data_IF_451030670158
#
_entry.id   IF_451030670158
#
_cell.length_a   1.000
_cell.length_b   1.000
_cell.length_c   1.000
_cell.angle_alpha   90.00
_cell.angle_beta   90.00
_cell.angle_gamma   90.00
#
_symmetry.space_group_name_H-M   'P 1'
#
loop_
_entity.id
_entity.type
_entity.pdbx_description
1 polymer ?
#
# COMPACT_ATOMS: atom_id res chain seq x y z
N UNK A 1 -5.87 -10.62 -9.55
CA UNK A 1 -7.20 -9.96 -9.45
C UNK A 1 -7.29 -9.30 -7.87
N UNK A 2 -7.03 -8.39 -8.26
CA UNK A 2 -6.47 -7.27 -6.92
C UNK A 2 -8.15 -7.03 -6.19
N UNK A 3 -8.04 -7.97 -5.00
CA UNK A 3 -9.85 -7.26 -4.80
C UNK A 3 -9.97 -6.47 -3.83
N UNK A 4 -10.55 -5.14 -4.11
CA UNK A 4 -10.64 -4.08 -3.21
C UNK A 4 -11.82 -4.26 -2.56
N UNK A 5 -11.40 -4.66 -0.93
CA UNK A 5 -12.31 -5.54 0.09
C UNK A 5 -12.98 -4.15 0.74
N UNK A 6 -12.38 -2.65 0.51
CA UNK A 6 -13.01 -2.02 1.57
C UNK A 6 -12.55 -0.13 0.63
N UNK A 7 -13.25 0.70 0.53
CA UNK A 7 -13.00 2.19 -0.05
C UNK A 7 -13.34 3.32 1.07
N UNK A 8 -12.59 4.04 1.08
CA UNK A 8 -12.50 5.23 2.01
C UNK A 8 -12.42 6.24 1.14
N UNK A 9 -13.51 7.20 1.05
CA UNK A 9 -12.97 8.58 0.81
C UNK A 9 -12.66 9.97 1.62
N UNK A 10 -11.25 10.20 1.58
CA UNK A 10 -11.07 11.11 2.85
C UNK A 10 -11.44 12.60 2.90
N UNK A 11 -12.43 12.66 1.09
CA UNK A 11 -12.87 14.34 1.26
C UNK A 11 -14.33 14.29 1.96
N UNK A 12 -14.83 13.19 2.48
CA UNK A 12 -16.02 13.80 3.27
C UNK A 12 -15.64 13.68 5.21
N UNK A 13 -14.50 13.17 4.97
CA UNK A 13 -13.44 12.72 6.19
C UNK A 13 -13.29 14.22 7.17
N UNK A 14 -13.34 14.02 8.08
CA UNK A 14 -12.70 15.26 8.63
C UNK A 14 -11.17 15.12 8.68
N UNK A 15 -10.08 15.86 8.90
CA UNK A 15 -8.87 15.68 8.53
C UNK A 15 -7.88 14.83 9.63
N UNK A 16 -8.02 15.26 10.39
CA UNK A 16 -7.87 14.54 11.90
C UNK A 16 -8.14 13.12 11.55
N UNK A 17 -9.58 12.64 11.51
CA UNK A 17 -9.88 11.12 11.43
C UNK A 17 -9.73 10.82 10.17
N UNK A 18 -9.47 11.43 8.89
CA UNK A 18 -8.45 10.67 8.13
C UNK A 18 -7.69 9.41 8.39
N UNK A 19 -6.16 9.84 8.93
CA UNK A 19 -5.04 9.32 9.27
C UNK A 19 -5.41 7.56 10.31
N UNK A 20 -6.02 7.99 11.40
CA UNK A 20 -6.52 7.08 12.20
C UNK A 20 -7.68 5.68 11.56
N UNK A 21 -8.52 6.18 10.64
CA UNK A 21 -9.25 5.59 9.90
C UNK A 21 -9.12 4.43 9.19
N UNK A 22 -8.07 5.03 7.93
CA UNK A 22 -7.14 4.50 6.98
C UNK A 22 -6.57 3.33 7.45
N UNK A 23 -5.75 3.92 8.46
CA UNK A 23 -4.58 2.76 9.05
C UNK A 23 -5.18 1.73 9.84
N UNK A 24 -6.38 2.20 10.59
CA UNK A 24 -7.34 1.06 11.04
C UNK A 24 -8.07 0.10 10.18
N UNK A 25 -8.29 0.83 9.17
CA UNK A 25 -9.17 -0.35 7.89
C UNK A 25 -8.16 -0.66 7.55
N UNK A 26 -7.04 -0.67 7.09
CA UNK A 26 -5.72 -0.83 5.92
C UNK A 26 -5.80 -2.21 7.45
N UNK A 27 -5.33 -2.00 9.07
CA UNK A 27 -4.86 -3.06 9.67
C UNK A 27 -6.01 -4.18 10.07
N UNK A 28 -6.96 -3.98 9.47
CA UNK A 28 -8.51 -5.02 9.84
C UNK A 28 -8.16 -5.65 8.23
N UNK A 29 -7.70 -5.45 7.45
CA UNK A 29 -7.54 -6.12 5.88
C UNK A 29 -6.64 -7.53 6.38
N UNK A 30 -7.52 -8.34 5.34
CA UNK A 30 -6.30 -9.57 5.42
C UNK A 30 -5.44 -9.61 3.90
N UNK A 31 -4.22 -10.53 4.36
CA UNK A 31 -3.33 -10.19 3.25
C UNK A 31 -3.87 -10.51 1.87
N UNK A 32 -3.67 -9.93 0.91
CA UNK A 32 -4.34 -9.82 -0.72
C UNK A 32 -5.08 -8.95 -0.74
N UNK A 33 -5.99 -8.26 0.36
CA UNK A 33 -7.07 -7.43 0.00
C UNK A 33 -6.47 -6.32 -0.10
N UNK A 34 -7.33 -4.97 -0.78
CA UNK A 34 -6.87 -3.68 -0.93
C UNK A 34 -8.00 -2.89 -0.41
N UNK A 35 -7.13 -1.57 0.22
CA UNK A 35 -7.89 -0.45 0.64
C UNK A 35 -7.85 0.37 -0.97
N UNK A 36 -9.20 0.75 -0.98
CA UNK A 36 -9.12 2.14 -1.98
C UNK A 36 -9.07 3.66 -1.31
N UNK A 37 -8.39 4.18 -1.03
CA UNK A 37 -7.86 5.40 -0.97
C UNK A 37 -8.43 6.53 -2.00
N UNK A 38 -9.60 7.45 -1.56
CA UNK A 38 -10.42 8.21 -2.70
C UNK A 38 -9.52 9.65 -1.70
N UNK A 39 -9.05 10.50 -2.94
CA UNK A 39 -8.15 11.93 -2.04
C UNK A 39 -8.31 12.99 -3.53
N UNK A 40 -9.19 14.10 -3.01
CA UNK A 40 -8.67 15.55 -4.00
C UNK A 40 -7.57 15.47 -4.14
N UNK A 41 -6.28 15.61 -3.83
CA UNK A 41 -4.81 15.85 -3.78
C UNK A 41 -3.95 13.86 -3.86
N UNK A 42 -2.58 14.49 -4.20
CA UNK A 42 -1.55 13.47 -3.78
C UNK A 42 -1.99 12.78 -2.52
N UNK A 43 -1.75 11.68 -2.07
CA UNK A 43 -1.39 11.23 -0.95
C UNK A 43 -0.12 10.70 -0.54
N UNK A 44 1.17 11.25 -1.23
CA UNK A 44 2.15 11.09 -0.97
C UNK A 44 2.61 11.32 0.58
N UNK A 45 2.24 11.86 1.17
CA UNK A 45 2.76 11.79 3.04
C UNK A 45 2.31 10.97 3.47
N UNK A 46 0.98 10.19 3.18
CA UNK A 46 0.31 9.23 3.77
C UNK A 46 1.54 7.81 3.31
N UNK A 47 1.76 8.02 1.68
CA UNK A 47 2.78 6.78 1.62
C UNK A 47 3.95 6.72 2.36
N UNK A 48 4.21 7.86 2.65
CA UNK A 48 5.82 7.64 3.37
C UNK A 48 5.28 7.25 4.99
N UNK A 49 4.16 7.51 5.85
CA UNK A 49 3.59 7.02 7.04
C UNK A 49 3.70 5.68 6.92
N UNK A 50 2.70 4.90 5.89
CA UNK A 50 2.85 3.60 5.44
C UNK A 50 4.18 2.69 5.50
N UNK A 51 5.17 3.41 4.93
CA UNK A 51 6.55 3.00 4.67
C UNK A 51 7.19 3.06 6.27
N UNK A 52 6.82 3.55 6.66
CA UNK A 52 7.91 3.87 8.32
C UNK A 52 7.27 3.06 8.38
N UNK A 53 5.85 2.69 8.79
CA UNK A 53 5.59 2.11 10.12
C UNK A 53 5.32 0.42 9.73
N UNK A 54 5.50 0.50 7.61
CA UNK A 54 5.27 -0.89 7.58
C UNK A 54 5.48 -1.23 6.55
N UNK A 55 6.83 -1.40 6.50
CA UNK A 55 7.86 -1.54 4.84
C UNK A 55 7.91 -3.35 4.77
N UNK A 56 7.66 -2.94 2.87
CA UNK A 56 7.17 -4.51 2.51
C UNK A 56 6.50 -5.10 2.72
N UNK A 57 4.92 -4.53 3.57
CA UNK A 57 4.11 -5.53 4.35
C UNK A 57 2.94 -4.77 3.26
N UNK A 58 3.02 -3.67 2.62
CA UNK A 58 1.75 -2.91 1.91
C UNK A 58 2.51 -2.91 0.40
N UNK A 59 1.27 -2.97 -0.53
CA UNK A 59 1.17 -2.33 -2.04
C UNK A 59 1.06 -0.93 -2.05
N UNK A 60 1.41 -0.25 -2.46
CA UNK A 60 0.85 0.92 -3.33
C UNK A 60 0.70 1.16 -4.71
N UNK A 61 -0.64 0.85 -5.27
CA UNK A 61 -1.01 1.52 -6.64
C UNK A 61 -1.92 2.26 -7.24
N UNK A 62 -1.70 3.37 -7.79
CA UNK A 62 -2.12 4.85 -8.39
C UNK A 62 -3.53 3.62 -9.37
N UNK A 63 -4.56 4.07 -8.84
CA UNK A 63 -5.69 3.65 -10.19
C UNK A 63 -6.08 4.65 -10.50
N UNK A 64 -5.83 5.80 -10.10
CA UNK A 64 -6.10 7.44 -11.00
C UNK A 64 -5.58 8.54 -10.05
N UNK A 65 -4.57 9.22 -11.31
CA UNK A 65 -3.95 9.92 -10.47
C UNK A 65 -4.41 11.21 -12.03
N UNK A 66 -5.40 12.12 -10.94
CA UNK A 66 -5.92 13.44 -12.08
C UNK A 66 -5.58 14.59 -11.61
N UNK A 67 -5.84 15.76 -11.88
CA UNK A 67 -5.87 16.75 -10.81
C UNK A 67 -7.08 16.93 -10.53
N UNK A 68 -7.92 16.28 -10.87
CA UNK A 68 -9.51 16.41 -10.06
C UNK A 68 -9.92 15.26 -9.32
N UNK A 69 -9.26 14.24 -9.11
CA UNK A 69 -9.55 13.26 -8.36
C UNK A 69 -8.08 12.25 -8.44
N UNK A 70 -7.91 11.59 -7.03
CA UNK A 70 -6.86 10.73 -6.75
C UNK A 70 -7.16 9.24 -6.27
N UNK A 71 -7.08 8.64 -6.78
CA UNK A 71 -7.60 7.07 -6.26
C UNK A 71 -6.38 5.96 -5.60
N UNK A 72 -6.00 5.78 -5.10
CA UNK A 72 -4.99 4.46 -4.65
C UNK A 72 -5.45 3.77 -4.16
N UNK A 73 -5.00 2.20 -4.80
CA UNK A 73 -5.50 1.19 -3.93
C UNK A 73 -3.93 0.39 -3.18
N UNK A 74 -4.14 0.12 -1.85
CA UNK A 74 -3.01 0.20 -0.52
C UNK A 74 -3.56 -1.29 -0.40
N UNK A 75 -3.48 -2.24 -1.14
CA UNK A 75 -2.84 -3.54 -1.09
C UNK A 75 -1.95 -3.90 0.08
N UNK A 76 -2.68 -4.81 0.96
CA UNK A 76 -2.13 -5.70 2.60
C UNK A 76 -1.34 -6.45 1.89
N UNK A 77 0.15 -6.76 1.90
CA UNK A 77 0.98 -7.72 1.27
C UNK A 77 0.97 -8.92 2.75
N UNK A 78 0.78 -9.81 2.53
CA UNK A 78 1.75 -11.12 3.87
C UNK A 78 2.98 -11.15 3.34
N UNK A 79 3.89 -10.31 4.41
CA UNK A 79 4.81 -10.26 4.80
C UNK A 79 6.16 -11.30 4.22
N UNK A 80 6.13 -11.31 2.89
CA UNK A 80 7.01 -12.68 2.16
C UNK A 80 8.02 -11.47 1.61
N UNK A 81 9.47 -12.24 1.67
CA UNK A 81 10.54 -11.12 1.92
C UNK A 81 10.68 -10.37 0.85
N UNK A 82 11.02 -9.43 1.16
CA UNK A 82 11.32 -7.99 0.36
C UNK A 82 12.68 -8.63 -0.33
N UNK A 83 12.95 -8.77 -1.81
CA UNK A 83 13.61 -9.22 -2.75
C UNK A 83 14.99 -10.19 -2.18
N UNK A 84 13.79 -11.45 -2.57
CA UNK A 84 15.31 -12.27 -3.29
C UNK A 84 15.92 -11.68 -4.44
N UNK A 85 16.78 -10.99 -4.49
CA UNK A 85 18.29 -10.46 -4.85
C UNK A 85 19.12 -11.92 -4.74
N UNK A 86 18.88 -12.72 -5.92
CA UNK A 86 19.77 -13.39 -7.30
C UNK A 86 19.97 -15.01 -6.18
N UNK A 87 19.35 -15.73 -6.46
CA UNK A 87 20.25 -17.04 -6.62
C UNK A 87 20.73 -17.18 -7.29
N UNK A 88 22.86 -16.38 -6.67
CA UNK A 88 23.64 -16.83 -7.58
C UNK A 88 24.33 -17.77 -7.46
N UNK A 89 23.61 -18.85 -8.38
CA UNK A 89 24.39 -20.13 -8.77
C UNK A 89 25.29 -20.03 -9.46
N UNK A 90 26.60 -20.37 -9.18
CA UNK A 90 27.58 -20.80 -9.58
C UNK A 90 28.75 -21.56 -8.57
N UNK A 91 28.97 -22.34 -8.81
CA UNK A 91 29.53 -23.50 -9.44
C UNK A 91 31.25 -23.66 -9.52
N UNK A 92 31.71 -24.56 -8.99
CA UNK A 92 33.01 -24.87 -8.35
C UNK A 92 34.12 -24.47 -9.94
N UNK A 93 35.22 -24.57 -9.17
CA UNK A 93 36.31 -24.84 -10.13
C UNK A 93 37.82 -24.31 -8.47
N UNK A 94 38.09 -25.35 -8.41
CA UNK A 94 39.24 -26.43 -8.88
C UNK A 94 40.82 -25.81 -8.80
N UNK A 95 41.51 -26.99 -8.00
CA UNK A 95 43.07 -26.73 -8.19
C UNK A 95 43.54 -26.66 -6.65
#
# INVERSE_FOLDING_TARGET
MTQTASRIDVRAIAPRDRHPLIFSTFHALSAGQALELVNDHDPRPLYYQFNAQMPGQFAWDYLEAGPDLWRVAITRTQAGPAAESGSCCGGGCGG
#
